data_IF_764569881899
#
_entry.id   IF_764569881899
#
_cell.length_a   1.000
_cell.length_b   1.000
_cell.length_c   1.000
_cell.angle_alpha   90.00
_cell.angle_beta   90.00
_cell.angle_gamma   90.00
#
_symmetry.space_group_name_H-M   'P 1'
#
loop_
_entity.id
_entity.type
_entity.pdbx_description
1 polymer ?
#
# COMPACT_ATOMS: atom_id res chain seq x y z
N UNK A 1 4.50 6.38 14.29
CA UNK A 1 4.09 5.24 14.16
C UNK A 1 3.79 6.00 12.83
N UNK A 2 3.24 4.77 10.74
CA UNK A 2 3.51 5.68 10.08
C UNK A 2 1.93 4.69 9.56
N UNK A 3 1.74 3.87 10.23
CA UNK A 3 0.56 3.49 9.64
C UNK A 3 -0.89 4.11 10.25
N UNK A 4 -2.22 4.19 9.37
CA UNK A 4 -3.19 4.86 9.67
C UNK A 4 -4.21 4.23 10.48
N UNK A 5 -5.05 5.22 10.88
CA UNK A 5 -5.81 3.96 11.89
C UNK A 5 -7.55 5.33 12.40
N UNK A 6 -8.30 4.85 12.18
CA UNK A 6 -9.50 5.66 12.25
C UNK A 6 -9.85 6.79 10.99
N UNK A 7 -10.95 7.17 10.97
CA UNK A 7 -11.28 8.00 10.23
C UNK A 7 -12.07 7.61 8.87
N UNK A 8 -12.98 8.37 8.15
CA UNK A 8 -13.77 7.77 7.00
C UNK A 8 -12.62 8.09 5.77
N UNK A 9 -12.43 7.40 5.16
CA UNK A 9 -11.97 6.90 3.48
C UNK A 9 -12.63 6.37 3.09
N UNK A 10 -14.04 6.88 2.38
CA UNK A 10 -15.09 5.86 1.82
C UNK A 10 -15.07 4.72 1.58
N UNK A 11 -14.85 3.88 1.96
CA UNK A 11 -14.91 2.46 2.44
C UNK A 11 -15.17 2.07 3.53
N UNK A 12 -15.81 2.48 4.51
CA UNK A 12 -15.95 1.95 5.74
C UNK A 12 -17.13 1.74 5.97
N UNK A 13 -18.14 1.32 4.83
CA UNK A 13 -19.38 0.56 4.73
C UNK A 13 -18.84 -0.90 4.28
N UNK A 14 -17.82 -1.15 3.76
CA UNK A 14 -17.65 -2.23 3.49
C UNK A 14 -16.37 -2.90 4.68
N UNK A 15 -16.96 -2.63 5.95
CA UNK A 15 -15.65 -2.61 7.02
C UNK A 15 -16.81 -3.16 8.38
N UNK A 16 -16.71 -4.52 9.37
CA UNK A 16 -17.50 -5.19 10.16
C UNK A 16 -17.85 -3.89 10.86
N UNK A 17 -16.74 -3.45 11.62
CA UNK A 17 -16.42 -2.08 12.50
C UNK A 17 -16.62 -0.49 12.12
N UNK A 18 -17.55 0.05 12.58
CA UNK A 18 -17.39 1.25 12.36
C UNK A 18 -16.27 2.40 12.90
N UNK A 19 -15.16 2.35 11.80
CA UNK A 19 -14.02 2.77 11.86
C UNK A 19 -13.91 4.36 12.70
N UNK A 20 -14.68 5.09 12.57
CA UNK A 20 -15.09 6.49 13.53
C UNK A 20 -15.83 6.25 14.52
N UNK A 21 -16.28 5.15 15.38
CA UNK A 21 -16.52 5.09 16.48
C UNK A 21 -16.17 3.96 17.27
N UNK A 22 -15.14 3.95 17.25
CA UNK A 22 -14.71 2.89 18.33
C UNK A 22 -14.44 2.67 19.75
N UNK A 23 -14.92 2.14 20.50
CA UNK A 23 -14.91 2.04 21.79
C UNK A 23 -13.32 2.24 22.32
N UNK A 24 -13.20 3.20 23.81
CA UNK A 24 -12.46 3.81 24.16
C UNK A 24 -11.41 2.98 24.34
N UNK A 25 -10.20 3.19 24.03
CA UNK A 25 -8.86 2.41 24.60
C UNK A 25 -8.79 1.17 22.69
N UNK A 26 -9.95 0.96 22.18
CA UNK A 26 -9.71 0.37 20.79
C UNK A 26 -9.17 0.79 19.76
N UNK A 27 -8.06 1.24 19.30
CA UNK A 27 -7.86 1.36 17.59
C UNK A 27 -7.83 0.46 16.50
N UNK A 28 -7.57 0.93 15.36
CA UNK A 28 -7.56 0.29 14.34
C UNK A 28 -6.36 0.72 13.44
N UNK A 29 -5.54 -0.49 13.03
CA UNK A 29 -4.70 0.09 12.14
C UNK A 29 -5.51 -0.58 10.74
N UNK A 30 -5.57 0.38 10.03
CA UNK A 30 -6.05 -0.23 8.27
C UNK A 30 -5.10 -0.03 7.21
N UNK A 31 -5.46 -1.02 6.37
CA UNK A 31 -4.77 -1.50 4.81
C UNK A 31 -5.14 -0.12 3.89
N UNK A 32 -5.86 -0.09 4.09
CA UNK A 32 -6.63 1.09 2.75
C UNK A 32 -6.36 2.39 3.39
N UNK A 33 -6.13 3.04 4.68
CA UNK A 33 -6.08 4.07 4.96
C UNK A 33 -4.65 4.18 4.76
N UNK A 34 -3.97 2.86 4.90
CA UNK A 34 -2.13 3.38 5.00
C UNK A 34 -1.88 3.36 3.32
N UNK A 35 -2.95 2.85 3.17
CA UNK A 35 -2.71 2.55 1.24
C UNK A 35 -2.90 4.09 0.47
N UNK A 36 -3.98 4.93 1.29
CA UNK A 36 -4.05 6.03 0.42
C UNK A 36 -3.33 6.84 1.07
N UNK A 37 -2.24 7.05 1.74
CA UNK A 37 -1.24 7.86 2.52
C UNK A 37 -0.15 7.35 1.29
N UNK A 38 0.14 6.44 1.02
CA UNK A 38 1.33 5.71 0.31
C UNK A 38 0.97 6.56 -1.57
N UNK A 39 -0.30 6.33 -1.57
CA UNK A 39 -1.08 6.66 -2.79
C UNK A 39 -0.58 8.49 -3.01
N UNK A 40 -0.62 9.24 -1.79
CA UNK A 40 -0.94 10.27 -1.77
C UNK A 40 0.81 11.04 -1.92
N UNK A 41 1.16 10.20 -1.22
CA UNK A 41 2.99 10.61 -1.15
C UNK A 41 3.64 10.28 -2.43
N UNK A 42 3.34 9.25 -3.15
CA UNK A 42 3.43 8.71 -4.57
C UNK A 42 3.22 9.72 -5.73
N UNK A 43 1.60 10.01 -5.58
CA UNK A 43 1.30 11.53 -6.39
C UNK A 43 2.37 12.32 -6.50
N UNK A 44 2.43 13.20 -4.86
CA UNK A 44 3.41 14.49 -4.64
C UNK A 44 4.87 14.04 -5.07
N UNK A 45 5.47 12.88 -5.01
CA UNK A 45 6.57 12.41 -5.71
C UNK A 45 6.50 12.52 -7.37
N UNK A 46 5.55 12.29 -7.95
CA UNK A 46 5.34 12.46 -9.30
C UNK A 46 5.75 13.65 -9.92
N UNK A 47 4.65 14.23 -8.67
CA UNK A 47 4.63 15.63 -9.15
C UNK A 47 6.14 16.86 -9.30
N UNK A 48 6.65 16.05 -7.95
CA UNK A 48 8.14 16.91 -7.57
C UNK A 48 8.82 16.71 -8.73
N UNK A 49 9.08 15.12 -8.99
CA UNK A 49 9.81 15.02 -10.59
C UNK A 49 9.70 15.97 -11.68
N UNK A 50 8.57 16.21 -11.53
CA UNK A 50 7.97 16.83 -13.24
C UNK A 50 8.81 18.26 -12.78
N UNK A 51 8.63 18.71 -11.48
CA UNK A 51 8.89 20.38 -11.25
C UNK A 51 10.45 19.89 -11.18
N UNK A 52 11.30 19.06 -10.47
CA UNK A 52 12.46 19.33 -10.54
C UNK A 52 13.17 18.70 -12.12
N UNK A 53 12.46 18.33 -12.59
CA UNK A 53 13.30 18.27 -14.16
C UNK A 53 13.22 19.65 -14.92
N UNK A 54 12.70 20.83 -14.51
CA UNK A 54 12.87 21.78 -14.89
C UNK A 54 13.35 22.82 -13.68
N UNK A 55 13.40 22.85 -12.65
CA UNK A 55 14.10 23.73 -11.92
C UNK A 55 14.42 22.57 -10.52
N UNK A 56 16.00 22.60 -10.49
CA UNK A 56 16.39 21.99 -9.26
C UNK A 56 16.10 22.71 -7.59
N UNK A 57 15.57 23.16 -7.63
CA UNK A 57 15.23 24.24 -6.40
C UNK A 57 13.90 22.67 -5.65
N UNK A 58 13.26 21.87 -6.74
CA UNK A 58 12.39 21.30 -6.11
C UNK A 58 13.27 19.48 -5.88
N UNK A 59 14.31 19.64 -5.96
CA UNK A 59 14.52 17.86 -5.56
C UNK A 59 15.00 17.95 -4.35
N UNK A 60 14.76 18.40 -3.21
CA UNK A 60 14.32 18.37 -1.55
C UNK A 60 13.10 17.59 -1.52
N UNK A 61 12.06 18.39 -2.88
CA UNK A 61 10.74 17.72 -2.73
C UNK A 61 10.70 15.91 -2.44
N UNK A 62 11.14 16.00 -3.97
CA UNK A 62 11.61 14.37 -4.07
C UNK A 62 12.40 13.82 -2.89
N UNK A 63 13.38 14.12 -2.75
CA UNK A 63 13.97 13.22 -1.43
C UNK A 63 12.62 12.93 -0.57
N UNK A 64 11.95 13.87 0.15
CA UNK A 64 10.86 13.94 1.11
C UNK A 64 9.39 13.32 1.05
N UNK A 65 8.73 13.48 -0.46
CA UNK A 65 7.80 12.00 -0.60
C UNK A 65 8.53 10.86 -1.32
N UNK A 66 9.66 10.91 -1.75
CA UNK A 66 10.31 9.24 -2.06
C UNK A 66 10.14 8.28 -0.55
N UNK A 67 11.12 9.63 0.29
CA UNK A 67 11.24 9.31 2.05
C UNK A 67 10.02 8.94 2.40
N UNK A 68 8.60 9.40 2.08
CA UNK A 68 7.74 9.37 3.08
C UNK A 68 7.35 7.91 2.47
N UNK A 69 6.89 7.65 1.10
CA UNK A 69 6.13 6.77 0.68
C UNK A 69 7.04 5.25 1.36
N UNK A 70 8.67 4.90 1.23
CA UNK A 70 9.67 4.08 2.03
C UNK A 70 8.82 4.30 3.49
N UNK A 71 9.01 4.66 4.17
CA UNK A 71 8.28 5.07 5.35
C UNK A 71 7.49 4.48 5.78
N UNK A 72 6.18 4.44 5.05
CA UNK A 72 4.78 4.08 4.79
C UNK A 72 5.14 2.31 4.15
N UNK A 73 5.50 2.38 3.29
CA UNK A 73 5.93 0.72 2.44
C UNK A 73 6.30 -0.15 3.48
N UNK A 74 7.69 0.32 4.35
CA UNK A 74 8.13 -0.21 5.49
C UNK A 74 7.46 -0.43 6.77
N UNK A 75 6.73 0.00 6.86
CA UNK A 75 5.38 0.14 8.12
C UNK A 75 4.59 -0.82 7.97
N UNK A 76 3.87 -0.31 6.69
CA UNK A 76 2.99 -1.73 5.81
C UNK A 76 3.52 -3.00 5.94
N UNK A 77 4.94 -3.31 5.69
CA UNK A 77 5.58 -4.57 5.85
C UNK A 77 5.35 -5.26 7.19
N UNK A 78 6.08 -4.82 8.15
CA UNK A 78 6.40 -4.83 9.22
C UNK A 78 5.01 -4.87 10.26
N UNK A 79 3.58 -4.51 9.79
CA UNK A 79 2.64 -4.15 10.47
C UNK A 79 2.14 -5.46 10.71
N UNK A 80 1.99 -6.69 9.52
CA UNK A 80 1.72 -8.05 9.42
C UNK A 80 -0.29 -7.99 9.02
N UNK A 81 -0.35 -6.50 8.53
CA UNK A 81 -1.69 -6.72 7.91
C UNK A 81 -1.83 -7.40 6.90
N UNK A 82 -0.29 -7.99 6.16
CA UNK A 82 -1.02 -8.95 5.31
C UNK A 82 -1.13 -10.18 5.47
N UNK A 83 -1.83 -10.78 5.52
CA UNK A 83 -2.32 -12.93 6.07
C UNK A 83 -1.28 -13.41 4.76
N UNK A 84 -0.14 -13.77 5.43
CA UNK A 84 0.42 -14.90 4.74
C UNK A 84 -0.14 -16.55 4.15
N UNK A 85 -1.29 -16.49 4.98
CA UNK A 85 -2.00 -18.07 4.62
C UNK A 85 -3.17 -17.50 3.82
N UNK A 86 -3.41 -16.40 3.71
CA UNK A 86 -5.09 -16.18 3.09
C UNK A 86 -4.28 -15.19 1.75
N UNK A 87 -3.09 -14.79 1.74
CA UNK A 87 -2.38 -14.02 0.57
C UNK A 87 -3.34 -12.58 0.29
N UNK A 88 -3.76 -12.40 1.37
CA UNK A 88 -4.90 -10.85 1.34
C UNK A 88 -4.52 -9.73 2.79
N UNK A 89 -4.92 -8.33 2.41
CA UNK A 89 -4.44 -7.52 3.43
C UNK A 89 -5.82 -7.53 4.19
N UNK A 90 -5.64 -7.15 5.47
CA UNK A 90 -6.51 -6.91 6.37
C UNK A 90 -6.39 -5.67 7.33
N UNK A 91 -7.48 -5.23 7.93
CA UNK A 91 -7.56 -4.82 9.16
C UNK A 91 -7.46 -4.78 10.40
N UNK A 92 -6.82 -4.62 11.58
CA UNK A 92 -6.68 -5.13 12.54
C UNK A 92 -7.05 -3.65 13.62
N UNK A 93 -7.76 -4.92 14.29
CA UNK A 93 -7.90 -4.00 15.70
C UNK A 93 -6.99 -4.41 16.71
N UNK A 94 -6.69 -2.87 17.75
CA UNK A 94 -5.54 -3.29 18.56
C UNK A 94 -6.86 -2.47 20.09
N UNK A 95 -6.64 -3.57 21.31
CA UNK A 95 -7.61 -3.76 21.97
C UNK A 95 -7.21 -2.63 23.02
N UNK A 96 -7.56 -2.37 24.33
CA UNK A 96 -7.26 -1.38 25.60
C UNK A 96 -5.43 -2.31 26.13
N UNK A 97 -5.45 -3.31 25.44
CA UNK A 97 -4.58 -4.27 26.50
C UNK A 97 -3.14 -4.47 25.59
N UNK A 98 -3.44 -3.47 24.09
CA UNK A 98 -2.75 -4.23 22.95
C UNK A 98 -2.46 -5.57 21.96
N UNK A 99 -3.54 -6.18 22.25
CA UNK A 99 -4.02 -7.18 21.69
C UNK A 99 -4.18 -7.10 20.43
N UNK A 100 -3.54 -7.72 19.31
CA UNK A 100 -4.15 -7.22 17.69
C UNK A 100 -4.57 -8.69 17.11
N UNK A 101 -5.94 -8.27 16.52
CA UNK A 101 -7.47 -9.26 15.89
C UNK A 101 -7.52 -8.94 14.51
N UNK A 102 -6.57 -9.33 13.88
CA UNK A 102 -6.82 -9.27 12.33
C UNK A 102 -8.34 -9.37 11.90
N UNK A 103 -9.20 -8.31 11.41
CA UNK A 103 -10.39 -8.75 10.60
C UNK A 103 -10.43 -9.38 9.30
N UNK A 104 -10.97 -10.20 9.60
CA UNK A 104 -10.35 -11.65 8.41
C UNK A 104 -11.94 -10.89 7.57
N UNK A 105 -12.05 -10.09 7.02
CA UNK A 105 -13.10 -9.98 5.96
C UNK A 105 -12.41 -9.50 4.70
N UNK A 106 -12.63 -11.05 3.31
CA UNK A 106 -12.30 -10.05 2.21
C UNK A 106 -13.25 -8.59 1.67
N UNK A 107 -12.79 -7.96 1.17
CA UNK A 107 -13.77 -6.82 1.07
C UNK A 107 -12.80 -6.10 0.13
N UNK A 108 -13.39 -5.21 -1.04
CA UNK A 108 -12.31 -3.93 -1.63
C UNK A 108 -11.21 -3.35 -1.06
N UNK A 109 -11.73 -3.47 0.68
CA UNK A 109 -10.59 -2.62 1.73
C UNK A 109 -9.14 -3.42 1.33
N UNK A 110 -8.88 -4.52 1.41
CA UNK A 110 -7.95 -5.16 1.13
C UNK A 110 -6.77 -5.38 0.00
N UNK A 111 -7.83 -4.99 -1.16
CA UNK A 111 -7.17 -4.97 -2.47
C UNK A 111 -6.64 -3.25 -2.85
N UNK A 112 -6.86 -2.00 -2.06
CA UNK A 112 -6.50 -0.89 -1.98
C UNK A 112 -5.24 -0.83 -2.11
N UNK A 113 -4.38 -1.48 -1.11
CA UNK A 113 -2.73 -1.94 -0.95
C UNK A 113 -2.22 -1.77 -2.53
N UNK A 114 -2.68 -2.52 -3.30
CA UNK A 114 -2.04 -3.38 -4.93
C UNK A 114 -2.37 -1.72 -5.42
N UNK A 115 -3.46 -0.72 -5.41
CA UNK A 115 -3.40 0.38 -6.00
C UNK A 115 -2.05 1.30 -5.66
N UNK A 116 -1.55 1.54 -4.59
CA UNK A 116 -0.67 2.74 -4.49
C UNK A 116 0.48 1.72 -5.25
N UNK A 117 0.76 2.37 -6.79
CA UNK A 117 1.75 1.92 -7.51
C UNK A 117 1.76 2.83 -8.64
N UNK A 118 3.20 3.05 -8.46
CA UNK A 118 3.51 4.21 -10.23
C UNK A 118 4.68 3.59 -10.76
N UNK A 119 5.44 4.26 -11.92
CA UNK A 119 6.34 4.37 -12.91
C UNK A 119 6.73 5.50 -13.05
N UNK A 120 7.85 5.81 -12.64
CA UNK A 120 8.77 7.06 -12.79
C UNK A 120 9.93 6.73 -14.21
N UNK A 121 10.40 7.53 -15.14
CA UNK A 121 11.59 7.34 -15.77
C UNK A 121 12.89 7.03 -14.69
N UNK A 122 13.65 5.81 -14.59
CA UNK A 122 14.58 5.62 -13.84
C UNK A 122 15.43 6.52 -13.53
N UNK A 123 16.04 7.11 -14.85
CA UNK A 123 17.08 8.15 -14.58
C UNK A 123 16.72 9.20 -13.83
N UNK A 124 15.41 9.78 -13.67
CA UNK A 124 14.84 10.66 -12.81
C UNK A 124 14.77 10.42 -11.24
N UNK A 125 15.11 9.08 -11.03
CA UNK A 125 15.30 8.99 -9.75
C UNK A 125 16.36 8.59 -9.37
N UNK A 126 17.42 8.49 -10.11
CA UNK A 126 18.90 8.04 -9.86
C UNK A 126 19.50 9.86 -9.92
N UNK A 127 19.04 10.97 -10.52
CA UNK A 127 19.81 11.95 -11.00
C UNK A 127 20.30 12.99 -9.27
N UNK A 128 19.11 13.17 -8.33
CA UNK A 128 20.15 13.59 -7.31
C UNK A 128 20.75 13.15 -6.72
N UNK A 129 21.94 13.64 -6.46
CA UNK A 129 23.43 13.27 -5.38
C UNK A 129 23.09 12.82 -4.00
N UNK A 130 21.59 13.57 -3.34
CA UNK A 130 21.12 13.26 -2.03
C UNK A 130 20.55 12.21 -1.93
N UNK A 131 19.96 12.18 -3.03
CA UNK A 131 19.19 10.65 -3.03
C UNK A 131 19.88 9.60 -3.14
N UNK A 132 20.75 9.64 -4.08
CA UNK A 132 21.80 8.66 -4.41
C UNK A 132 22.95 8.40 -2.50
N UNK A 133 23.18 9.18 -1.58
CA UNK A 133 23.37 9.49 -0.80
C UNK A 133 22.63 8.76 0.42
N UNK A 134 21.11 9.11 0.45
CA UNK A 134 20.17 9.11 1.29
C UNK A 134 19.91 7.66 1.35
N UNK A 135 19.41 7.14 0.19
CA UNK A 135 18.95 5.55 -0.78
C UNK A 135 19.79 4.59 -1.22
N UNK A 136 21.10 4.86 -1.13
CA UNK A 136 21.85 3.95 -1.14
C UNK A 136 21.43 2.56 -1.24
N UNK A 137 21.48 2.14 -0.12
CA UNK A 137 20.90 1.32 0.19
C UNK A 137 19.67 0.30 -0.27
N UNK A 138 18.85 1.02 -0.16
CA UNK A 138 17.42 0.87 -1.13
C UNK A 138 17.60 0.83 -2.20
N UNK A 139 18.25 1.71 -3.03
CA UNK A 139 18.70 1.52 -4.42
C UNK A 139 19.30 0.21 -4.83
N UNK A 140 20.06 -0.19 -4.09
CA UNK A 140 20.70 -1.66 -3.62
C UNK A 140 19.98 -2.26 -4.31
N UNK A 141 18.98 -2.70 -2.71
CA UNK A 141 17.73 -3.11 -2.81
C UNK A 141 16.99 -3.58 -3.54
N UNK A 142 16.79 -2.20 -4.65
CA UNK A 142 16.31 -2.20 -5.84
C UNK A 142 16.46 -3.12 -7.16
N UNK A 143 17.94 -2.83 -6.87
CA UNK A 143 18.79 -4.22 -7.88
C UNK A 143 18.20 -5.74 -7.94
N UNK A 144 18.12 -5.44 -6.26
CA UNK A 144 17.86 -6.84 -6.17
C UNK A 144 16.76 -7.59 -6.21
N UNK A 145 15.76 -6.52 -6.46
CA UNK A 145 14.16 -6.94 -6.64
C UNK A 145 13.60 -7.15 -5.35
N UNK A 146 14.35 -6.62 -3.99
CA UNK A 146 13.94 -6.98 -2.46
C UNK A 146 12.66 -5.76 -2.45
N UNK A 147 13.09 -4.25 -3.36
CA UNK A 147 12.73 -3.42 -1.86
C UNK A 147 11.67 -2.26 -2.54
N UNK A 148 10.82 -1.61 -2.49
CA UNK A 148 9.82 -0.99 -3.04
C UNK A 148 9.63 0.02 -4.40
N UNK A 149 11.21 0.03 -4.79
CA UNK A 149 11.50 0.43 -6.15
C UNK A 149 11.94 -0.75 -6.88
N UNK A 150 11.37 -1.20 -7.74
CA UNK A 150 11.83 -2.08 -8.99
C UNK A 150 12.27 -1.37 -10.37
N UNK A 151 13.81 -1.95 -10.79
CA UNK A 151 13.51 -1.17 -12.00
C UNK A 151 13.20 -2.22 -13.34
N UNK A 152 12.51 -1.98 -14.39
CA UNK A 152 11.96 -2.02 -15.33
C UNK A 152 12.04 -1.64 -16.51
N UNK A 153 12.12 -2.95 -17.38
CA UNK A 153 12.26 -1.94 -18.66
C UNK A 153 10.70 -1.85 -19.68
N UNK A 154 10.51 -0.75 -19.67
CA UNK A 154 9.47 0.13 -19.85
C UNK A 154 9.29 -0.01 -21.92
N UNK A 155 7.73 0.12 -22.18
CA UNK A 155 8.03 0.13 -23.68
C UNK A 155 8.72 1.05 -24.34
N UNK A 156 9.40 0.71 -25.52
CA UNK A 156 10.39 1.23 -26.26
C UNK A 156 11.66 1.26 -25.91
N UNK A 157 12.22 0.38 -24.50
CA UNK A 157 13.53 0.19 -24.08
C UNK A 157 13.79 1.17 -23.30
N UNK A 158 12.94 2.41 -22.61
CA UNK A 158 13.10 2.83 -21.59
C UNK A 158 13.25 2.69 -20.34
N UNK A 159 14.29 2.46 -19.77
CA UNK A 159 14.77 2.06 -18.30
C UNK A 159 13.32 2.54 -17.45
N UNK A 160 12.91 2.43 -16.40
CA UNK A 160 12.06 2.83 -15.58
C UNK A 160 12.13 2.07 -14.45
N UNK A 161 11.60 3.02 -13.34
CA UNK A 161 11.43 2.32 -11.78
C UNK A 161 9.80 2.19 -11.47
N UNK A 162 9.65 1.23 -11.46
CA UNK A 162 8.06 1.05 -10.61
C UNK A 162 7.93 1.16 -9.33
N UNK A 163 7.58 1.72 -8.49
CA UNK A 163 7.45 2.29 -7.48
C UNK A 163 6.02 1.70 -6.54
N UNK A 164 6.21 0.86 -5.43
CA UNK A 164 5.31 0.08 -5.15
C UNK A 164 5.13 -0.01 -3.53
N UNK A 165 3.77 0.10 -3.06
CA UNK A 165 3.71 -0.03 -1.71
C UNK A 165 3.66 -1.36 -1.46
N UNK A 166 3.37 -2.25 -1.72
CA UNK A 166 3.61 -3.41 -1.78
C UNK A 166 4.43 -4.73 -2.78
N UNK A 167 5.16 -6.05 -1.80
CA UNK A 167 5.73 -6.56 -2.90
C UNK A 167 5.45 -7.42 -4.25
N UNK A 168 5.99 -7.71 -4.80
CA UNK A 168 6.03 -8.31 -6.23
C UNK A 168 4.47 -9.72 -5.78
N UNK A 169 5.27 -10.34 -4.58
CA UNK A 169 4.64 -11.78 -4.76
C UNK A 169 2.97 -11.31 -4.14
N UNK A 170 3.25 -10.04 -2.82
CA UNK A 170 1.89 -9.61 -2.34
C UNK A 170 0.49 -9.39 -3.30
N UNK A 171 1.25 -8.67 -3.79
CA UNK A 171 0.46 -7.98 -5.14
C UNK A 171 -0.30 -9.12 -6.30
N UNK A 172 0.97 -10.25 -6.70
CA UNK A 172 0.40 -11.24 -7.41
C UNK A 172 -0.89 -12.14 -6.27
N UNK A 173 -0.47 -12.34 -5.25
CA UNK A 173 -1.76 -13.31 -4.36
C UNK A 173 -2.90 -12.28 -4.07
N UNK A 174 -2.81 -11.51 -3.83
CA UNK A 174 -4.03 -10.52 -3.76
C UNK A 174 -4.40 -10.45 -5.74
N UNK A 175 -3.76 -10.19 -6.06
CA UNK A 175 -4.64 -10.20 -7.98
C UNK A 175 -4.89 -11.78 -8.01
N UNK A 176 -4.59 -12.94 -7.72
CA UNK A 176 -5.19 -13.99 -7.75
C UNK A 176 -7.06 -14.11 -7.27
N UNK A 177 -6.71 -13.74 -5.68
CA UNK A 177 -7.61 -13.56 -5.25
C UNK A 177 -8.85 -12.55 -6.09
N UNK A 178 -8.72 -11.52 -6.27
CA UNK A 178 -9.51 -10.34 -8.03
C UNK A 178 -10.18 -11.44 -8.96
N UNK A 179 -9.37 -12.44 -9.38
CA UNK A 179 -9.20 -12.74 -10.28
C UNK A 179 -10.19 -14.81 -9.90
N UNK A 180 -10.41 -14.82 -8.97
CA UNK A 180 -11.35 -15.66 -8.35
C UNK A 180 -12.42 -15.79 -8.34
N UNK A 181 -13.04 -16.71 -9.20
CA UNK A 181 -15.02 -16.56 -9.40
C UNK A 181 -15.61 -16.84 -7.75
N UNK A 182 -14.68 -17.41 -7.02
CA UNK A 182 -15.13 -17.93 -5.67
C UNK A 182 -14.79 -16.92 -4.98
N UNK A 183 -14.50 -15.82 -5.28
CA UNK A 183 -13.89 -14.57 -4.13
C UNK A 183 -14.63 -13.06 -4.83
N UNK A 184 -13.59 -12.59 -6.10
CA UNK A 184 -14.11 -11.33 -5.94
C UNK A 184 -14.61 -11.46 -7.78
N UNK A 185 -14.14 -12.11 -8.65
CA UNK A 185 -14.94 -12.14 -9.96
C UNK A 185 -16.06 -12.40 -9.99
N UNK A 186 -16.97 -12.18 -10.76
CA UNK A 186 -18.05 -12.13 -11.02
C UNK A 186 -18.50 -11.91 -12.81
N UNK A 187 -19.55 -12.37 -13.54
CA UNK A 187 -19.82 -11.77 -15.07
C UNK A 187 -20.21 -10.52 -14.90
N UNK A 188 -20.07 -9.81 -13.78
CA UNK A 188 -20.67 -8.46 -14.29
C UNK A 188 -19.14 -7.25 -13.09
N UNK A 189 -18.18 -8.19 -13.35
CA UNK A 189 -17.13 -7.05 -12.49
C UNK A 189 -16.64 -7.78 -11.31
N UNK A 190 -15.97 -6.91 -10.62
CA UNK A 190 -15.23 -6.83 -9.29
C UNK A 190 -16.95 -7.13 -8.03
N UNK A 191 -16.74 -8.07 -7.71
CA UNK A 191 -17.59 -7.65 -5.87
C UNK A 191 -17.08 -7.22 -4.96
N UNK A 192 -17.62 -6.37 -4.31
CA UNK A 192 -17.38 -5.17 -3.27
C UNK A 192 -17.43 -6.51 -1.81
N UNK A 193 -17.83 -7.76 -1.86
CA UNK A 193 -17.08 -8.22 -0.61
C UNK A 193 -17.10 -9.75 -1.21
N UNK A 194 -16.40 -10.59 -0.81
CA UNK A 194 -16.12 -11.72 -1.43
C UNK A 194 -17.09 -12.95 -1.18
N UNK A 195 -17.13 -13.69 -2.28
CA UNK A 195 -18.35 -14.69 -2.50
C UNK A 195 -18.37 -15.91 -1.30
N UNK A 196 -17.23 -15.54 -0.34
CA UNK A 196 -17.07 -16.64 0.49
C UNK A 196 -17.54 -16.20 1.52
N UNK A 197 -18.08 -14.74 2.07
CA UNK A 197 -19.12 -14.51 3.30
C UNK A 197 -20.69 -14.89 2.87
N UNK A 198 -20.66 -16.17 3.05
CA UNK A 198 -22.24 -16.67 2.82
C UNK A 198 -22.85 -16.41 4.19
N UNK A 199 -22.31 -16.14 5.92
CA UNK A 199 -22.84 -15.55 7.08
C UNK A 199 -22.50 -14.40 7.07
N UNK A 200 -22.84 -13.75 8.42
CA UNK A 200 -22.59 -12.44 9.06
C UNK A 200 -21.26 -13.16 9.59
N UNK A 201 -20.09 -11.68 9.20
CA UNK A 201 -18.81 -12.04 9.85
C UNK A 201 -19.14 -11.40 11.02
N UNK A 202 -18.99 -12.01 12.22
CA UNK A 202 -18.66 -11.53 13.84
C UNK A 202 -17.12 -10.91 14.34
N UNK A 203 -16.97 -9.93 14.34
CA UNK A 203 -15.25 -9.81 15.04
C UNK A 203 -15.12 -10.64 16.59
N UNK A 204 -13.45 -11.05 16.16
CA UNK A 204 -13.67 -11.99 17.19
C UNK A 204 -13.56 -10.78 18.38
N UNK A 205 -14.15 -10.85 19.76
CA UNK A 205 -14.23 -10.40 21.01
C UNK A 205 -13.04 -10.19 21.84
#
# INVERSE_FOLDING_TARGET
NTLVGGGFLGLDNLSPVDRSHLPDGVRIEQADGTAWMAAYSMAMLILALVLASENPVYDDMVVKFLEQFILISDALDASGLFDEEDGFFYDRLIDAHGNRTPIKVQTLVGLIPILATGSVPLEQVSRPSALRKRFARRLDDAESGEGPILPVRGPGGTDRAVVALVRPEQALRSMQRVLDEDTFLSPHGLRSVSRRHVVPYTVPG
#
